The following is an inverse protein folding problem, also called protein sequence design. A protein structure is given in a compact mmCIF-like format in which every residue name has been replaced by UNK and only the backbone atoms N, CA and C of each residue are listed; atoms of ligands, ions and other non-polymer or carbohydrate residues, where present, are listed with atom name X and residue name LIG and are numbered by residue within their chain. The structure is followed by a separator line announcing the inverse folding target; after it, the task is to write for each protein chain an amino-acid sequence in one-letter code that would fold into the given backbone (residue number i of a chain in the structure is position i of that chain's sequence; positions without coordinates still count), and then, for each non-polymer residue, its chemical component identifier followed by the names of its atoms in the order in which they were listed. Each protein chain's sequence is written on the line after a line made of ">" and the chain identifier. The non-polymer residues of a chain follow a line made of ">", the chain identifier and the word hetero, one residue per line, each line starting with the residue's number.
data_IF_526278988342
#
_entry.id   IF_526278988342
#
_cell.length_a   1.000
_cell.length_b   1.000
_cell.length_c   1.000
_cell.angle_alpha   90.00
_cell.angle_beta   90.00
_cell.angle_gamma   90.00
#
_symmetry.space_group_name_H-M   'P 1'
#
loop_
_entity.id
_entity.type
_entity.pdbx_description
1 polymer ?
#
# COMPACT_ATOMS: atom_id res chain seq x y z
N UNK A 1 20.82 -0.85 -14.31
CA UNK A 1 20.27 -0.32 -14.92
C UNK A 1 20.98 1.08 -16.23
N UNK A 2 22.06 1.68 -14.48
CA UNK A 2 22.56 2.56 -15.33
C UNK A 2 21.14 3.91 -15.51
N UNK A 3 20.24 4.06 -15.90
CA UNK A 3 19.44 4.74 -16.69
C UNK A 3 18.74 6.07 -14.45
N UNK A 4 19.43 7.44 -15.45
CA UNK A 4 18.53 8.47 -14.67
C UNK A 4 17.34 8.67 -15.14
N UNK A 5 16.52 8.74 -14.30
CA UNK A 5 15.14 9.60 -14.52
C UNK A 5 14.93 10.74 -14.81
N UNK A 6 14.65 11.30 -15.67
CA UNK A 6 14.19 13.51 -15.91
C UNK A 6 13.82 13.26 -14.21
N UNK A 7 13.24 14.57 -13.77
CA UNK A 7 12.87 14.94 -12.56
C UNK A 7 11.19 15.12 -12.74
N UNK A 8 10.95 15.33 -13.71
CA UNK A 8 9.42 14.75 -13.90
C UNK A 8 8.95 13.63 -13.69
N UNK A 9 9.60 12.86 -14.78
CA UNK A 9 9.24 11.12 -14.85
C UNK A 9 9.79 10.23 -13.64
N UNK A 10 10.66 11.01 -12.67
CA UNK A 10 10.73 10.42 -10.96
C UNK A 10 9.56 10.51 -10.47
N UNK A 11 9.02 11.91 -10.53
CA UNK A 11 8.34 12.41 -9.48
C UNK A 11 6.87 11.32 -9.85
N UNK A 12 6.77 11.15 -11.05
CA UNK A 12 5.01 10.56 -11.36
C UNK A 12 5.18 9.18 -11.11
N UNK A 13 6.37 8.61 -11.39
CA UNK A 13 6.89 7.24 -11.20
C UNK A 13 6.84 6.97 -9.52
N UNK A 14 7.36 7.89 -8.41
CA UNK A 14 7.34 7.58 -7.06
C UNK A 14 5.67 7.97 -6.56
N UNK A 15 5.00 8.93 -7.70
CA UNK A 15 3.77 9.03 -7.12
C UNK A 15 2.20 7.68 -6.99
N UNK A 16 3.09 6.72 -8.64
CA UNK A 16 2.10 6.29 -9.09
C UNK A 16 2.60 4.64 -8.17
N UNK A 17 3.85 4.29 -8.02
CA UNK A 17 4.40 3.45 -6.71
C UNK A 17 3.54 3.75 -5.43
N UNK A 18 3.79 4.75 -4.99
CA UNK A 18 3.70 5.28 -3.35
C UNK A 18 1.41 4.91 -3.22
N UNK A 19 0.58 5.30 -4.43
CA UNK A 19 -0.61 5.45 -4.71
C UNK A 19 -0.73 3.61 -4.94
N UNK A 20 -0.23 3.26 -5.62
CA UNK A 20 -0.31 1.49 -5.54
C UNK A 20 -0.03 0.52 -4.74
N UNK A 21 0.97 1.14 -3.32
CA UNK A 21 1.26 0.65 -2.46
C UNK A 21 0.09 0.84 -1.19
N UNK A 22 -0.28 1.88 -1.33
CA UNK A 22 -1.31 2.45 -0.77
C UNK A 22 -2.81 1.77 -0.58
N UNK A 23 -2.78 1.61 -1.91
CA UNK A 23 -4.09 1.14 -2.07
C UNK A 23 -4.14 -0.91 -1.75
N UNK A 24 -3.29 -0.91 -1.95
CA UNK A 24 -2.83 -2.32 -1.95
C UNK A 24 -2.88 -3.11 -0.38
N UNK A 25 -2.30 -2.02 0.52
CA UNK A 25 -2.04 -1.97 1.74
C UNK A 25 -3.97 -1.93 2.44
N UNK A 26 -4.62 -1.07 1.62
CA UNK A 26 -5.89 -0.49 2.55
C UNK A 26 -6.39 -1.69 1.66
N UNK A 27 -6.66 -2.02 0.94
CA UNK A 27 -7.49 -3.11 0.38
C UNK A 27 -7.17 -4.84 1.35
N UNK A 28 -6.02 -4.67 1.36
CA UNK A 28 -5.34 -6.09 2.59
C UNK A 28 -6.20 -5.85 3.62
N UNK A 29 -5.94 -4.69 4.40
CA UNK A 29 -6.82 -4.06 5.88
C UNK A 29 -8.49 -4.34 5.46
N UNK A 30 -8.75 -3.52 4.74
CA UNK A 30 -10.49 -3.59 4.68
C UNK A 30 -10.83 -5.25 4.52
N UNK A 31 -9.79 -6.18 3.37
CA UNK A 31 -10.33 -7.56 3.39
C UNK A 31 -10.24 -8.24 4.45
N UNK A 32 -9.19 -7.93 5.67
CA UNK A 32 -8.98 -8.69 6.42
C UNK A 32 -10.36 -9.48 7.44
N UNK A 33 -9.94 -10.88 7.66
CA UNK A 33 -10.89 -11.56 8.82
C UNK A 33 -10.18 -11.81 9.53
N UNK A 34 -10.88 -12.00 10.71
CA UNK A 34 -10.43 -11.91 12.08
C UNK A 34 -10.04 -13.61 12.29
N UNK A 35 -8.62 -13.45 13.14
CA UNK A 35 -7.85 -14.83 12.86
C UNK A 35 -7.14 -15.23 14.57
N UNK A 36 -7.33 -16.46 15.12
CA UNK A 36 -6.87 -16.85 16.33
C UNK A 36 -5.92 -16.20 16.70
N UNK A 37 -5.60 -15.38 18.19
CA UNK A 37 -4.17 -15.33 18.30
C UNK A 37 -3.74 -13.88 17.60
N UNK A 38 -4.92 -12.92 17.12
CA UNK A 38 -4.50 -11.10 16.54
C UNK A 38 -4.34 -10.65 17.76
N UNK A 39 -3.70 -9.98 17.37
CA UNK A 39 -3.04 -9.07 18.66
C UNK A 39 -4.14 -7.69 19.03
N UNK A 40 -4.70 -7.48 17.69
CA UNK A 40 -5.63 -6.39 17.59
C UNK A 40 -7.40 -6.61 16.38
N UNK A 41 -8.41 -6.40 16.77
CA UNK A 41 -9.39 -6.45 16.11
C UNK A 41 -8.83 -5.80 14.55
N UNK A 42 -9.89 -6.45 13.64
CA UNK A 42 -9.40 -6.59 11.96
C UNK A 42 -10.87 -5.24 12.20
N UNK A 43 -10.13 -4.09 11.08
CA UNK A 43 -11.41 -2.93 10.62
C UNK A 43 -12.32 -2.89 10.93
N UNK A 44 -13.16 -4.08 10.81
CA UNK A 44 -14.52 -4.10 10.09
C UNK A 44 -15.34 -4.64 11.37
N UNK A 45 -14.19 -4.78 12.73
CA UNK A 45 -14.88 -5.06 13.97
C UNK A 45 -15.18 -4.01 14.66
N UNK A 46 -14.87 -2.80 14.24
CA UNK A 46 -14.89 -1.52 14.75
C UNK A 46 -16.43 -0.91 14.94
#
# INVERSE_FOLDING_TARGET
>A
SGIELAPNDAIELYAAAGATMARAISRGVFAATPAEGDLFPVWSSR
#
